data_IF_384265604633
#
_entry.id   IF_384265604633
#
_cell.length_a   1.000
_cell.length_b   1.000
_cell.length_c   1.000
_cell.angle_alpha   90.00
_cell.angle_beta   90.00
_cell.angle_gamma   90.00
#
_symmetry.space_group_name_H-M   'P 1'
#
loop_
_entity.id
_entity.type
_entity.pdbx_description
1 polymer ?
#
# COMPACT_ATOMS: atom_id res chain seq x y z
N UNK A 1 2.91 -5.72 26.39
CA UNK A 1 2.14 -6.26 25.47
C UNK A 1 2.81 -5.60 24.45
N UNK A 2 3.23 -4.36 24.37
CA UNK A 2 3.98 -3.24 23.37
C UNK A 2 4.91 -4.85 22.17
N UNK A 3 5.90 -4.96 22.97
CA UNK A 3 6.84 -5.97 22.40
C UNK A 3 6.23 -6.89 21.55
N UNK A 4 4.98 -7.59 21.51
CA UNK A 4 4.21 -8.42 20.84
C UNK A 4 3.39 -7.86 19.71
N UNK A 5 3.73 -6.36 19.94
CA UNK A 5 2.83 -5.74 18.34
C UNK A 5 3.89 -4.94 17.61
N UNK A 6 5.53 -5.16 18.39
CA UNK A 6 6.41 -5.00 17.10
C UNK A 6 6.65 -5.83 16.58
N UNK A 7 6.25 -6.92 17.29
CA UNK A 7 6.51 -8.47 16.17
C UNK A 7 5.39 -8.68 15.68
N UNK A 8 4.73 -7.39 15.34
CA UNK A 8 2.81 -7.61 14.02
C UNK A 8 3.66 -7.03 13.08
N UNK A 9 4.64 -6.16 12.98
CA UNK A 9 5.16 -6.01 12.02
C UNK A 9 6.22 -6.89 11.41
N UNK A 10 6.23 -7.20 10.30
CA UNK A 10 7.61 -8.12 9.58
C UNK A 10 8.82 -7.00 9.79
N UNK A 11 9.27 -6.63 10.26
CA UNK A 11 10.58 -5.36 10.34
C UNK A 11 11.81 -5.63 9.01
N UNK A 12 11.54 -7.26 8.58
CA UNK A 12 11.93 -7.50 7.18
C UNK A 12 11.53 -6.40 5.92
N UNK A 13 9.86 -6.97 6.18
CA UNK A 13 9.40 -6.08 4.94
C UNK A 13 9.13 -4.74 5.04
N UNK A 14 9.39 -4.01 6.02
CA UNK A 14 9.24 -3.24 6.52
C UNK A 14 10.99 -2.10 5.72
N UNK A 15 12.03 -2.93 6.09
CA UNK A 15 12.93 -2.41 5.40
C UNK A 15 13.16 -2.52 4.22
N UNK A 16 12.64 -3.47 3.41
CA UNK A 16 12.35 -3.59 2.06
C UNK A 16 11.60 -2.88 1.52
N UNK A 17 10.59 -1.89 1.97
CA UNK A 17 9.76 -0.81 1.51
C UNK A 17 10.58 0.16 1.70
N UNK A 18 11.46 0.71 3.05
CA UNK A 18 12.21 1.67 2.99
C UNK A 18 13.73 1.47 1.91
N UNK A 19 13.75 0.43 1.81
CA UNK A 19 14.99 0.38 0.75
C UNK A 19 14.55 0.41 -0.70
N UNK A 20 13.85 -0.08 -1.31
CA UNK A 20 12.86 0.27 -2.32
C UNK A 20 12.49 1.73 -2.20
N UNK A 21 12.34 2.19 -1.15
CA UNK A 21 12.11 4.20 -1.70
C UNK A 21 13.23 4.81 -1.91
N UNK A 22 14.12 4.10 -1.24
CA UNK A 22 15.78 5.37 -1.53
C UNK A 22 16.51 4.19 -2.74
N UNK A 23 16.37 3.26 -2.90
CA UNK A 23 16.97 3.02 -4.24
C UNK A 23 15.95 3.60 -5.71
N UNK A 24 14.88 3.80 -5.68
CA UNK A 24 13.82 4.44 -6.34
C UNK A 24 14.25 5.25 -7.36
N UNK A 25 15.02 6.64 -6.57
CA UNK A 25 15.75 7.08 -7.44
C UNK A 25 17.33 6.94 -7.91
N UNK A 26 17.70 5.88 -7.73
CA UNK A 26 19.16 5.44 -8.22
C UNK A 26 18.97 4.69 -9.46
N UNK A 27 17.33 3.83 -9.21
CA UNK A 27 17.13 3.39 -10.35
C UNK A 27 16.49 4.12 -11.84
N UNK A 28 15.96 5.03 -11.39
CA UNK A 28 14.98 5.99 -12.24
C UNK A 28 15.90 7.21 -12.98
N UNK A 29 17.49 7.29 -12.13
CA UNK A 29 18.38 8.53 -12.94
C UNK A 29 17.33 9.68 -12.83
N UNK A 30 18.14 10.54 -13.72
CA UNK A 30 17.33 11.91 -14.11
C UNK A 30 16.02 11.83 -14.64
N UNK A 31 15.29 10.83 -14.41
CA UNK A 31 14.43 10.99 -14.80
C UNK A 31 12.73 11.77 -13.93
N UNK A 32 11.79 12.34 -14.83
CA UNK A 32 10.62 13.20 -14.10
C UNK A 32 10.06 12.51 -13.00
N UNK A 33 9.22 13.05 -12.46
CA UNK A 33 8.28 12.84 -11.36
C UNK A 33 7.59 12.16 -12.17
N UNK A 34 7.34 12.04 -12.89
CA UNK A 34 5.72 11.47 -13.99
C UNK A 34 6.00 10.20 -14.56
N UNK A 35 7.14 10.50 -15.14
CA UNK A 35 7.92 9.47 -15.42
C UNK A 35 8.59 8.11 -14.65
N UNK A 36 8.83 8.16 -13.70
CA UNK A 36 9.14 7.89 -12.16
C UNK A 36 8.13 6.47 -12.00
N UNK A 37 6.92 7.75 -11.28
CA UNK A 37 5.37 7.11 -11.04
C UNK A 37 4.69 6.74 -11.40
N UNK A 38 5.00 7.00 -13.08
CA UNK A 38 3.67 6.38 -13.99
C UNK A 38 4.32 5.21 -14.46
N UNK A 39 4.93 5.75 -15.31
CA UNK A 39 5.80 5.05 -16.64
C UNK A 39 7.24 4.04 -16.45
N UNK A 40 7.88 4.01 -15.26
CA UNK A 40 8.82 3.31 -14.33
C UNK A 40 7.82 2.18 -13.80
N UNK A 41 6.90 1.80 -14.80
CA UNK A 41 6.00 0.18 -14.04
C UNK A 41 6.14 -0.13 -12.99
N UNK A 42 7.70 -1.05 -12.84
CA UNK A 42 8.55 -2.01 -11.63
C UNK A 42 7.84 -1.15 -10.59
N UNK A 43 8.47 -0.04 -10.53
CA UNK A 43 8.86 0.57 -9.09
C UNK A 43 7.75 0.62 -8.23
N UNK A 44 7.05 1.78 -8.65
CA UNK A 44 5.27 1.99 -8.26
C UNK A 44 4.43 0.71 -7.92
N UNK A 45 4.34 -0.07 -8.36
CA UNK A 45 3.82 -1.61 -8.56
C UNK A 45 4.50 -2.45 -7.00
N UNK A 46 6.00 -2.62 -7.17
CA UNK A 46 6.38 -3.32 -6.60
C UNK A 46 6.52 -2.83 -5.17
N UNK A 47 6.66 -1.56 -5.00
CA UNK A 47 6.24 -0.84 -3.32
C UNK A 47 5.02 -1.27 -3.04
N UNK A 48 3.82 -1.32 -4.11
CA UNK A 48 2.12 -1.22 -3.46
C UNK A 48 2.55 -2.95 -3.40
N UNK A 49 2.93 -3.89 -3.88
CA UNK A 49 2.57 -4.71 -3.92
C UNK A 49 3.58 -5.56 -2.57
N UNK A 50 4.85 -5.02 -2.28
CA UNK A 50 5.19 -5.06 -0.74
C UNK A 50 4.33 -4.85 0.30
N UNK A 51 3.86 -3.63 -0.10
CA UNK A 51 2.84 -2.67 0.97
C UNK A 51 1.71 -3.91 1.29
N UNK A 52 1.10 -4.50 0.19
CA UNK A 52 -0.26 -5.13 0.48
C UNK A 52 0.59 -6.53 1.27
N UNK A 53 1.64 -6.78 0.99
CA UNK A 53 2.22 -7.78 1.23
C UNK A 53 2.23 -7.68 3.09
N UNK A 54 2.65 -6.60 3.33
CA UNK A 54 2.73 -6.04 4.91
C UNK A 54 1.57 -6.24 5.21
N UNK A 55 0.59 -5.18 4.88
CA UNK A 55 -0.39 -5.72 5.32
C UNK A 55 -1.63 -7.04 5.25
N UNK A 56 -1.18 -7.79 4.53
CA UNK A 56 -1.53 -8.66 4.99
C UNK A 56 -1.17 -10.01 5.73
N UNK A 57 0.41 -9.61 6.09
CA UNK A 57 0.92 -10.28 6.96
C UNK A 57 0.35 -9.52 8.32
N UNK A 58 0.24 -8.41 8.81
CA UNK A 58 -0.55 -7.50 9.85
C UNK A 58 -1.37 -8.20 10.21
N UNK A 59 -2.37 -8.03 8.81
CA UNK A 59 -4.05 -8.22 9.05
C UNK A 59 -4.13 -9.73 9.68
N UNK A 60 -3.11 -11.00 9.25
CA UNK A 60 -3.31 -12.00 9.33
C UNK A 60 -2.56 -12.75 11.25
N UNK A 61 -2.23 -11.28 11.56
CA UNK A 61 -1.35 -11.28 12.97
C UNK A 61 -2.29 -10.96 13.88
N UNK A 62 -3.29 -9.79 13.66
CA UNK A 62 -3.94 -9.21 14.34
C UNK A 62 -5.41 -10.14 14.36
N UNK A 63 -5.72 -11.21 13.43
CA UNK A 63 -6.21 -12.41 14.45
C UNK A 63 -6.22 -12.80 15.13
N UNK A 64 -5.19 -13.27 15.83
CA UNK A 64 -4.37 -13.42 16.99
C UNK A 64 -4.98 -12.95 18.00
N UNK A 65 -4.57 -11.49 17.78
CA UNK A 65 -4.54 -10.46 18.90
C UNK A 65 -6.03 -9.98 19.08
N UNK A 66 -7.05 -9.99 18.43
CA UNK A 66 -8.45 -9.43 18.19
C UNK A 66 -9.12 -10.25 19.33
N UNK A 67 -9.13 -11.80 19.45
CA UNK A 67 -9.80 -12.20 20.35
C UNK A 67 -9.93 -12.04 21.81
N UNK A 68 -9.43 -11.66 22.33
CA UNK A 68 -9.51 -10.85 23.28
C UNK A 68 -9.79 -9.50 23.67
N UNK A 69 -9.96 -9.01 22.74
CA UNK A 69 -10.44 -7.67 22.35
C UNK A 69 -11.68 -7.28 22.48
N UNK A 70 -12.18 -8.33 20.92
CA UNK A 70 -13.79 -8.62 20.91
C UNK A 70 -14.60 -9.15 21.84
N UNK A 71 -14.07 -9.66 23.09
CA UNK A 71 -14.90 -10.31 24.10
C UNK A 71 -14.84 -8.83 24.90
N UNK A 72 -14.18 -7.74 24.48
CA UNK A 72 -14.08 -6.57 25.61
C UNK A 72 -15.41 -5.28 24.93
N UNK A 73 -14.75 -4.80 23.94
CA UNK A 73 -15.13 -3.84 23.04
C UNK A 73 -16.56 -4.06 22.39
N UNK A 74 -16.73 -5.86 22.09
CA UNK A 74 -17.61 -6.12 21.02
C UNK A 74 -16.67 -6.46 19.26
N UNK A 75 -17.47 -7.16 18.71
CA UNK A 75 -17.10 -7.81 17.61
C UNK A 75 -16.82 -6.67 16.38
N UNK A 76 -18.33 -6.25 15.97
CA UNK A 76 -18.60 -5.04 15.10
C UNK A 76 -18.04 -4.10 15.15
N UNK A 77 -17.69 -3.33 16.42
CA UNK A 77 -16.76 -2.09 16.51
C UNK A 77 -14.93 -2.51 16.33
N UNK A 78 -14.86 -3.91 16.86
CA UNK A 78 -13.66 -4.05 16.95
C UNK A 78 -12.86 -4.10 15.24
N UNK A 79 -14.02 -4.77 14.13
CA UNK A 79 -13.85 -4.72 12.90
C UNK A 79 -13.66 -3.63 11.76
N UNK A 80 -14.95 -2.59 12.64
CA UNK A 80 -14.90 -1.34 11.82
C UNK A 80 -13.81 -0.12 12.37
N UNK A 81 -13.27 -0.44 13.55
CA UNK A 81 -11.91 0.07 14.32
C UNK A 81 -10.57 -0.37 12.91
N UNK A 82 -10.40 -1.51 12.67
CA UNK A 82 -9.34 -2.38 12.51
C UNK A 82 -9.54 -2.03 10.58
N UNK A 83 -10.95 -1.54 9.91
CA UNK A 83 -11.09 -1.64 8.60
C UNK A 83 -10.17 0.05 8.66
N UNK A 84 -10.45 0.85 9.47
CA UNK A 84 -10.36 2.20 9.41
C UNK A 84 -8.43 2.80 9.58
N UNK A 85 -8.41 1.56 10.83
CA UNK A 85 -6.90 1.88 10.97
C UNK A 85 -6.09 1.53 9.33
N UNK A 86 -6.65 0.22 8.76
CA UNK A 86 -6.10 -0.29 7.41
C UNK A 86 -5.86 0.77 6.19
N UNK A 87 -7.00 1.81 6.26
CA UNK A 87 -7.04 2.53 5.41
C UNK A 87 -6.77 3.84 5.53
N UNK A 88 -6.42 4.00 7.24
CA UNK A 88 -5.37 5.35 7.40
C UNK A 88 -4.01 4.81 7.09
N UNK A 89 -3.73 3.95 7.48
CA UNK A 89 -1.77 3.04 6.97
C UNK A 89 -2.29 3.19 5.45
N UNK A 90 -2.96 2.94 4.94
CA UNK A 90 -2.97 2.87 3.09
C UNK A 90 -2.71 4.31 3.04
N UNK A 91 -3.81 5.20 3.42
CA UNK A 91 -3.24 6.71 2.59
C UNK A 91 -2.41 7.46 3.10
N UNK A 92 -1.48 7.16 4.70
CA UNK A 92 -0.37 7.81 4.89
C UNK A 92 0.82 6.83 3.86
N UNK A 93 0.77 5.67 3.57
CA UNK A 93 1.49 5.00 2.74
C UNK A 93 1.99 5.99 1.14
N UNK A 94 0.55 6.04 0.80
CA UNK A 94 0.35 6.45 -0.66
C UNK A 94 1.36 8.11 -0.52
N UNK A 95 1.02 8.93 0.58
CA UNK A 95 1.11 10.37 0.90
C UNK A 95 2.40 9.71 1.09
N UNK A 96 3.23 9.51 1.68
CA UNK A 96 4.84 8.77 1.72
C UNK A 96 5.49 9.02 0.14
N UNK A 97 5.10 7.80 -0.38
CA UNK A 97 5.27 8.00 -1.74
C UNK A 97 5.12 9.53 -2.34
N UNK A 98 4.49 9.90 -2.24
CA UNK A 98 4.44 11.45 -3.17
C UNK A 98 5.30 11.94 -2.89
N UNK A 99 5.11 12.29 -1.89
CA UNK A 99 6.01 13.40 -1.02
C UNK A 99 7.78 12.97 -1.48
N UNK A 100 7.86 11.64 -0.98
CA UNK A 100 9.10 11.09 -1.62
C UNK A 100 9.57 11.27 -2.83
N UNK A 101 8.71 11.26 -3.45
CA UNK A 101 8.91 11.32 -5.15
C UNK A 101 9.44 12.68 -5.59
N UNK A 102 8.49 13.60 -5.00
CA UNK A 102 8.78 15.02 -4.97
C UNK A 102 9.81 15.58 -4.32
N UNK A 103 10.68 15.21 -3.58
CA UNK A 103 11.46 15.35 -2.88
C UNK A 103 13.04 14.92 -3.85
N UNK A 104 12.73 13.75 -4.23
CA UNK A 104 13.42 13.44 -5.27
C UNK A 104 13.85 13.84 -6.50
N UNK A 105 12.51 13.53 -7.42
CA UNK A 105 12.62 14.21 -8.86
C UNK A 105 12.00 15.28 -8.99
N UNK A 106 11.66 16.08 -8.00
CA UNK A 106 11.59 17.83 -8.07
C UNK A 106 9.84 17.63 -8.40
N UNK A 107 9.30 18.62 -8.85
CA UNK A 107 8.40 18.90 -8.73
C UNK A 107 7.13 18.38 -9.60
N UNK A 108 5.96 17.81 -10.63
CA UNK A 108 5.46 17.77 -11.58
C UNK A 108 5.66 19.04 -12.70
N UNK A 109 5.78 18.16 -13.50
CA UNK A 109 6.15 19.21 -15.03
C UNK A 109 4.58 19.59 -15.40
N UNK A 110 4.51 21.13 -15.31
CA UNK A 110 3.10 21.86 -16.03
C UNK A 110 2.45 20.80 -17.03
N UNK A 111 3.31 20.21 -18.26
CA UNK A 111 2.31 19.41 -19.16
C UNK A 111 2.12 18.00 -18.59
N UNK A 112 2.19 17.28 -17.78
CA UNK A 112 2.30 16.10 -17.23
C UNK A 112 1.45 16.55 -15.69
N UNK A 113 0.63 17.66 -15.32
CA UNK A 113 -0.10 17.83 -14.36
C UNK A 113 -1.49 17.19 -14.00
N UNK A 114 -1.89 17.10 -15.13
CA UNK A 114 -3.22 16.61 -14.64
C UNK A 114 -3.10 15.49 -14.89
N UNK A 115 -2.10 14.53 -16.45
CA UNK A 115 -2.39 12.71 -15.81
C UNK A 115 -1.64 12.69 -14.46
N UNK A 116 -1.02 13.40 -14.28
CA UNK A 116 0.05 12.70 -12.74
C UNK A 116 -0.95 12.67 -12.01
N UNK A 117 -1.93 13.76 -11.37
CA UNK A 117 -2.34 14.25 -10.55
C UNK A 117 -4.33 13.20 -10.58
N UNK A 118 -4.32 13.08 -11.40
CA UNK A 118 -5.21 11.59 -12.33
C UNK A 118 -4.82 10.24 -11.79
N UNK A 119 -3.52 10.00 -12.40
CA UNK A 119 -3.35 8.89 -11.64
C UNK A 119 -2.81 8.53 -9.99
N UNK A 120 -2.85 10.06 -9.31
CA UNK A 120 -2.24 9.94 -7.82
C UNK A 120 -3.73 9.52 -6.97
N UNK A 121 -4.86 10.24 -7.67
CA UNK A 121 -6.38 10.17 -7.25
C UNK A 121 -6.83 8.41 -7.17
N UNK A 122 -6.41 8.12 -8.63
CA UNK A 122 -7.10 6.66 -9.19
C UNK A 122 -6.46 5.94 -8.15
N UNK A 123 -4.89 5.76 -8.44
CA UNK A 123 -3.91 4.85 -7.70
C UNK A 123 -3.96 4.79 -6.00
N UNK A 124 -4.51 5.84 -5.36
CA UNK A 124 -5.40 6.20 -3.91
C UNK A 124 -6.74 4.98 -3.86
N UNK A 125 -7.48 5.50 -4.54
CA UNK A 125 -8.91 4.58 -4.70
C UNK A 125 -8.27 3.21 -4.54
N UNK A 126 -8.30 2.57 -5.88
CA UNK A 126 -7.08 1.67 -5.76
C UNK A 126 -6.68 0.77 -4.94
N UNK A 127 -5.78 1.40 -4.10
CA UNK A 127 -5.09 1.02 -3.24
C UNK A 127 -5.69 0.68 -1.81
N UNK A 128 -7.17 1.59 -1.57
CA UNK A 128 -8.41 1.29 -0.98
C UNK A 128 -9.16 0.32 -0.98
N UNK A 129 -9.16 -0.17 -2.20
CA UNK A 129 -10.13 -1.00 -3.00
C UNK A 129 -9.47 -2.26 -2.04
N UNK A 130 -7.88 -2.66 -2.57
CA UNK A 130 -7.21 -3.55 -2.38
C UNK A 130 -6.86 -3.80 -0.83
N UNK A 131 -6.95 -2.60 -0.20
CA UNK A 131 -6.94 -2.52 0.86
C UNK A 131 -7.72 -3.85 2.30
N UNK A 132 -9.29 -2.90 1.46
CA UNK A 132 -10.31 -3.79 2.01
C UNK A 132 -10.28 -5.55 1.50
N UNK A 133 -9.67 -5.74 0.01
CA UNK A 133 -9.81 -6.74 -0.15
C UNK A 133 -9.33 -7.83 0.88
N UNK A 134 -8.15 -7.23 1.33
CA UNK A 134 -7.38 -8.07 2.48
C UNK A 134 -8.10 -7.79 3.77
N UNK A 135 -8.51 -6.81 4.06
CA UNK A 135 -9.32 -6.86 5.75
C UNK A 135 -10.31 -8.16 5.65
N UNK A 136 -10.97 -8.86 4.59
CA UNK A 136 -12.01 -9.54 4.24
C UNK A 136 -11.63 -10.54 5.09
N UNK A 137 -10.28 -10.96 4.79
CA UNK A 137 -9.65 -11.81 6.12
C UNK A 137 -9.79 -11.83 7.65
N UNK A 138 -9.84 -10.80 7.89
CA UNK A 138 -10.46 -10.77 9.50
C UNK A 138 -11.34 -11.44 9.82
N UNK A 139 -11.00 -12.18 11.00
CA UNK A 139 -12.07 -13.25 11.42
C UNK A 139 -12.13 -14.63 10.39
N UNK A 140 -11.33 -14.98 9.29
CA UNK A 140 -11.06 -15.73 9.01
C UNK A 140 -10.08 -16.66 8.82
N UNK A 141 -9.67 -17.37 8.24
CA UNK A 141 -8.70 -18.92 8.21
C UNK A 141 -7.95 -18.12 7.26
N UNK A 142 -6.06 -17.85 7.63
CA UNK A 142 -5.34 -17.10 6.43
C UNK A 142 -5.16 -17.71 5.00
N UNK A 143 -5.73 -16.93 4.27
CA UNK A 143 -6.20 -17.59 2.91
C UNK A 143 -5.28 -16.46 1.42
N UNK A 144 -4.65 -17.33 0.82
CA UNK A 144 -3.76 -16.47 -0.08
C UNK A 144 -4.43 -15.71 -1.18
N UNK A 145 -5.84 -15.86 -1.42
CA UNK A 145 -6.68 -15.31 -2.51
C UNK A 145 -6.83 -14.00 -1.82
N UNK A 146 -6.28 -13.67 -1.08
CA UNK A 146 -6.76 -12.09 0.03
C UNK A 146 -5.21 -11.20 -0.12
N UNK A 147 -4.44 -11.97 -0.70
CA UNK A 147 -3.24 -11.18 -1.28
C UNK A 147 -3.06 -11.19 -3.17
N UNK A 148 -3.18 -12.29 -3.08
CA UNK A 148 -2.97 -12.40 -4.70
C UNK A 148 -4.43 -11.63 -5.52
N UNK A 149 -5.55 -11.40 -5.22
CA UNK A 149 -6.68 -10.58 -5.92
C UNK A 149 -6.13 -8.95 -5.97
N UNK A 150 -5.57 -8.47 -4.60
CA UNK A 150 -5.04 -7.39 -4.59
C UNK A 150 -4.03 -6.86 -5.37
N UNK A 151 -2.80 -7.97 -5.74
CA UNK A 151 -1.89 -7.70 -6.43
C UNK A 151 -2.09 -8.18 -7.77
N UNK A 152 -3.12 -8.55 -8.31
CA UNK A 152 -4.17 -8.42 -9.97
C UNK A 152 -4.20 -7.40 -9.57
N UNK A 153 -4.95 -6.64 -9.04
CA UNK A 153 -5.46 -5.65 -8.91
C UNK A 153 -4.46 -4.13 -9.45
N UNK A 154 -3.60 -4.54 -8.72
CA UNK A 154 -2.76 -3.39 -8.63
C UNK A 154 -1.82 -3.77 -9.97
N UNK A 155 -1.50 -4.73 -10.48
CA UNK A 155 -1.08 -4.68 -11.88
C UNK A 155 -1.81 -4.52 -12.83
N UNK A 156 -3.12 -5.01 -12.61
CA UNK A 156 -3.91 -4.77 -13.86
C UNK A 156 -4.41 -2.80 -14.34
N UNK A 157 -4.26 -2.03 -13.12
CA UNK A 157 -4.36 -0.85 -12.87
C UNK A 157 -3.26 -0.50 -13.54
N UNK A 158 -1.77 -0.72 -12.97
CA UNK A 158 -0.83 0.32 -13.68
C UNK A 158 -0.98 -0.01 -15.56
N UNK A 159 -0.94 -1.56 -15.79
CA UNK A 159 -0.92 -1.32 -17.42
C UNK A 159 -2.14 -0.87 -17.79
N UNK A 160 -3.37 -0.81 -17.51
CA UNK A 160 -4.44 0.11 -18.37
C UNK A 160 -4.20 1.31 -18.23
N UNK A 161 -3.62 2.09 -17.07
CA UNK A 161 -3.60 3.23 -16.95
C UNK A 161 -2.26 3.44 -18.35
N UNK A 162 -0.95 3.14 -18.36
CA UNK A 162 -0.40 3.02 -18.98
C UNK A 162 0.03 2.98 -20.32
N UNK A 163 -1.21 2.06 -20.47
CA UNK A 163 -1.86 2.18 -21.97
C UNK A 163 -2.85 3.37 -22.70
N UNK A 164 -3.62 3.84 -21.74
CA UNK A 164 -4.74 4.54 -22.21
C UNK A 164 -3.84 5.75 -22.19
N UNK A 165 -2.77 6.25 -21.58
CA UNK A 165 -1.71 7.40 -21.45
C UNK A 165 -0.56 6.83 -21.86
#
# INVERSE_FOLDING_TARGET
MIKKWFKLLDVKVMIILIMMLFASPILCGKNTYTICLIYSNYLCVYMNNVFLLMNYQFTAQCNRLLSPIITRIGEQKTYTSVYYFLMMVSFIYTMIIYISYAFFFGGILPEDMFVTILFMILNLIVTFIETTFIYLQIGQKKNFIYLALPIFMNFLFHIVYTKLF
#
